data_IF_085236852787
#
_entry.id   IF_085236852787
#
_cell.length_a   1.000
_cell.length_b   1.000
_cell.length_c   1.000
_cell.angle_alpha   90.00
_cell.angle_beta   90.00
_cell.angle_gamma   90.00
#
_symmetry.space_group_name_H-M   'P 1'
#
loop_
_entity.id
_entity.type
_entity.pdbx_description
1 polymer ?
#
# COMPACT_ATOMS: atom_id res chain seq x y z
N UNK A 1 5.31 42.84 34.96
CA UNK A 1 6.68 41.75 34.40
C UNK A 1 5.91 40.37 34.38
N UNK A 2 5.43 40.37 32.87
CA UNK A 2 4.84 39.09 33.09
C UNK A 2 6.07 37.98 32.28
N UNK A 3 6.78 37.26 32.70
CA UNK A 3 8.58 36.38 31.92
C UNK A 3 7.54 35.86 30.78
N UNK A 4 7.93 35.59 29.60
CA UNK A 4 7.13 34.80 28.29
C UNK A 4 7.01 33.79 28.76
N UNK A 5 5.85 32.99 29.19
CA UNK A 5 5.76 31.93 29.06
C UNK A 5 5.69 31.25 28.36
N UNK A 6 7.22 30.13 28.14
CA UNK A 6 7.87 29.19 27.07
C UNK A 6 6.81 28.62 27.15
N UNK A 7 5.95 28.39 26.22
CA UNK A 7 5.04 27.11 25.93
C UNK A 7 6.17 25.89 25.43
N UNK A 8 6.72 24.80 26.74
CA UNK A 8 7.37 23.66 25.69
C UNK A 8 6.63 23.37 25.24
N UNK A 9 7.17 23.55 23.47
CA UNK A 9 6.58 22.62 22.54
C UNK A 9 7.67 21.60 22.14
N UNK A 10 7.01 20.26 21.96
CA UNK A 10 8.00 19.17 21.54
C UNK A 10 8.80 19.33 20.62
N UNK A 11 9.94 19.73 20.45
CA UNK A 11 11.27 19.81 19.63
C UNK A 11 10.83 18.53 18.30
N UNK A 12 10.39 17.08 18.48
CA UNK A 12 10.03 16.00 17.86
C UNK A 12 8.43 16.06 17.74
N UNK A 13 7.83 15.54 16.34
CA UNK A 13 6.60 14.92 16.68
C UNK A 13 5.81 14.05 17.06
N UNK A 14 4.78 14.37 18.08
CA UNK A 14 4.01 13.53 19.15
C UNK A 14 4.27 12.19 18.94
N UNK A 15 3.82 11.59 17.50
CA UNK A 15 3.99 10.21 16.91
C UNK A 15 4.68 9.57 17.36
N UNK A 16 4.45 8.50 18.10
CA UNK A 16 5.87 7.45 18.83
C UNK A 16 6.69 6.65 18.10
N UNK A 17 6.62 6.63 16.66
CA UNK A 17 7.85 6.23 15.89
C UNK A 17 8.40 7.23 15.07
N UNK A 18 8.03 8.69 15.21
CA UNK A 18 8.66 9.56 14.26
C UNK A 18 9.53 10.59 14.68
N UNK A 19 10.64 10.70 13.70
CA UNK A 19 11.77 11.05 14.21
C UNK A 19 11.77 12.40 13.72
N UNK A 20 10.81 13.04 13.02
CA UNK A 20 10.87 14.00 12.06
C UNK A 20 10.60 15.25 12.96
N UNK A 21 10.94 16.69 13.00
CA UNK A 21 10.66 17.87 14.22
C UNK A 21 9.19 17.81 14.04
N UNK A 22 8.75 18.67 15.00
CA UNK A 22 7.28 19.08 14.79
C UNK A 22 7.73 20.33 14.31
N UNK A 23 6.28 20.79 13.66
CA UNK A 23 6.38 22.33 13.14
C UNK A 23 5.69 23.28 13.73
N UNK A 24 6.39 24.68 13.94
CA UNK A 24 6.24 25.85 14.68
C UNK A 24 5.10 25.92 15.57
N UNK A 25 4.71 26.00 16.94
CA UNK A 25 3.54 25.95 17.61
C UNK A 25 2.73 24.64 17.34
N UNK A 26 3.24 23.55 16.54
CA UNK A 26 2.52 22.16 16.77
C UNK A 26 3.30 21.21 17.37
N UNK A 27 2.11 20.26 17.34
CA UNK A 27 3.10 18.82 18.18
C UNK A 27 3.46 18.39 17.21
N UNK A 28 3.04 17.90 15.88
CA UNK A 28 2.89 17.08 14.46
C UNK A 28 4.48 17.84 13.27
N UNK A 29 5.09 16.78 12.76
CA UNK A 29 5.72 17.28 11.55
C UNK A 29 4.90 17.39 10.49
N UNK A 30 5.74 17.88 9.09
CA UNK A 30 4.44 18.06 8.32
C UNK A 30 4.48 16.66 7.58
N UNK A 31 4.66 15.72 7.83
CA UNK A 31 3.83 14.53 7.25
C UNK A 31 2.85 14.41 8.03
N UNK A 32 2.94 14.45 9.25
CA UNK A 32 1.83 14.30 10.02
C UNK A 32 0.91 15.62 10.14
N UNK A 33 1.29 16.52 9.43
CA UNK A 33 0.53 17.40 9.65
C UNK A 33 -1.39 17.60 10.00
N UNK A 34 -2.16 16.13 8.64
CA UNK A 34 -3.16 15.96 8.72
C UNK A 34 -4.01 14.73 9.57
N UNK A 35 -2.67 14.31 10.61
CA UNK A 35 -3.00 13.11 11.28
C UNK A 35 -3.47 13.52 12.61
N UNK A 36 -4.51 12.64 13.12
CA UNK A 36 -4.81 13.10 14.58
C UNK A 36 -4.36 12.19 15.27
N UNK A 37 -4.00 12.58 17.09
CA UNK A 37 -3.81 11.75 18.18
C UNK A 37 -4.57 11.52 18.30
N UNK A 38 -5.03 9.98 19.13
CA UNK A 38 -5.79 9.57 20.22
C UNK A 38 -5.98 10.41 21.18
N UNK A 39 -7.37 10.31 21.66
CA UNK A 39 -8.05 11.33 22.63
C UNK A 39 -7.53 10.53 24.14
N UNK A 40 -7.08 9.44 24.35
CA UNK A 40 -6.13 8.83 25.08
C UNK A 40 -5.19 9.72 25.66
N UNK A 41 -4.80 10.51 26.87
CA UNK A 41 -4.27 10.84 27.69
C UNK A 41 -2.62 10.60 27.12
N UNK A 42 -1.72 10.96 26.88
CA UNK A 42 -0.05 10.55 26.11
C UNK A 42 -0.21 9.54 25.41
N UNK A 43 -1.40 9.42 24.70
CA UNK A 43 -0.77 8.21 23.77
C UNK A 43 -0.82 8.96 22.62
N UNK A 44 0.67 8.25 22.22
CA UNK A 44 1.26 8.38 20.76
C UNK A 44 0.90 7.86 19.80
N UNK A 45 0.22 7.48 19.10
CA UNK A 45 -0.73 6.57 18.36
C UNK A 45 -1.62 7.68 17.48
N UNK A 46 -1.77 7.39 16.06
CA UNK A 46 -2.92 8.15 15.25
C UNK A 46 -4.04 7.59 15.57
N UNK A 47 -5.64 8.49 15.33
CA UNK A 47 -7.00 7.78 15.31
C UNK A 47 -6.82 7.20 14.00
N UNK A 48 -7.70 6.01 14.61
CA UNK A 48 -8.11 5.28 13.00
C UNK A 48 -9.38 5.55 13.16
N UNK A 49 -10.22 5.86 14.30
CA UNK A 49 -11.99 6.42 14.01
C UNK A 49 -12.41 6.65 15.22
N UNK A 50 -13.45 7.38 15.62
CA UNK A 50 -14.14 7.92 16.80
C UNK A 50 -13.27 9.01 17.92
N UNK A 51 -11.51 8.94 17.55
CA UNK A 51 -10.97 10.16 18.11
C UNK A 51 -9.75 9.30 18.78
N UNK A 52 -10.01 7.70 18.10
CA UNK A 52 -9.38 6.65 19.11
C UNK A 52 -8.53 5.86 18.43
N UNK A 53 -7.21 5.49 18.75
CA UNK A 53 -6.11 4.39 18.16
C UNK A 53 -6.57 3.21 18.16
N UNK A 54 -6.23 2.34 17.47
CA UNK A 54 -6.77 0.83 17.08
C UNK A 54 -6.23 0.29 18.85
N UNK A 55 -5.66 0.29 19.44
CA UNK A 55 -5.15 0.05 20.96
C UNK A 55 -6.39 0.18 21.96
N UNK A 56 -6.51 1.52 21.46
CA UNK A 56 -7.82 2.42 22.53
C UNK A 56 -9.10 2.29 22.31
N UNK A 57 -9.47 1.10 21.33
CA UNK A 57 -11.01 1.08 20.90
C UNK A 57 -11.39 1.74 19.22
N UNK A 58 -10.57 2.60 18.87
CA UNK A 58 -10.99 3.00 17.22
C UNK A 58 -11.38 2.06 16.46
N UNK A 59 -10.81 0.72 16.63
CA UNK A 59 -11.09 -0.54 15.70
C UNK A 59 -12.35 -1.23 16.87
N UNK A 60 -13.27 -2.54 16.12
CA UNK A 60 -14.31 -3.01 17.06
C UNK A 60 -13.37 -4.35 17.38
N UNK A 61 -14.20 -4.86 18.45
CA UNK A 61 -13.43 -6.12 19.24
C UNK A 61 -14.75 -7.09 18.82
N UNK A 62 -14.06 -8.10 18.04
CA UNK A 62 -14.59 -9.45 17.77
C UNK A 62 -16.05 -9.96 18.63
N UNK A 63 -17.32 -9.88 17.92
CA UNK A 63 -18.44 -10.15 18.99
C UNK A 63 -18.73 -11.53 19.53
N UNK A 64 -17.04 -12.30 19.63
CA UNK A 64 -17.14 -13.92 20.28
C UNK A 64 -16.87 -13.81 21.67
N UNK A 65 -17.55 -14.07 22.42
CA UNK A 65 -17.32 -13.87 23.86
C UNK A 65 -15.62 -14.28 24.21
N UNK A 66 -15.33 -13.93 25.30
CA UNK A 66 -13.84 -14.09 25.77
C UNK A 66 -13.03 -13.87 24.02
N UNK A 67 -13.45 -13.40 23.13
CA UNK A 67 -12.39 -12.86 22.24
C UNK A 67 -12.05 -11.63 22.01
N UNK A 68 -10.90 -10.97 22.65
CA UNK A 68 -9.78 -9.88 22.35
C UNK A 68 -9.63 -9.35 21.04
N UNK A 69 -9.42 -10.28 20.27
CA UNK A 69 -9.06 -9.87 18.99
C UNK A 69 -9.96 -8.82 18.51
N UNK A 70 -9.17 -7.96 17.26
CA UNK A 70 -10.04 -7.13 16.44
C UNK A 70 -10.82 -7.47 15.37
N UNK A 71 -12.22 -6.74 15.16
CA UNK A 71 -13.18 -7.54 13.80
C UNK A 71 -12.10 -7.49 12.49
N UNK A 72 -11.91 -8.45 11.36
CA UNK A 72 -11.49 -7.57 10.12
C UNK A 72 -12.36 -7.54 9.30
N UNK A 73 -13.54 -8.12 9.72
CA UNK A 73 -14.69 -7.85 8.71
C UNK A 73 -16.41 -8.11 9.71
N UNK A 74 -17.31 -7.21 9.28
CA UNK A 74 -18.59 -7.29 9.26
C UNK A 74 -18.16 -7.19 11.04
N UNK A 75 -18.83 -8.10 11.82
CA UNK A 75 -18.75 -8.00 13.48
C UNK A 75 -17.40 -9.09 14.04
N UNK A 76 -16.95 -9.78 13.01
CA UNK A 76 -16.15 -10.92 13.21
C UNK A 76 -14.71 -11.02 13.16
N UNK A 77 -13.49 -11.30 14.15
CA UNK A 77 -12.33 -11.43 13.71
C UNK A 77 -12.09 -12.50 12.23
N UNK A 78 -10.72 -12.57 12.34
CA UNK A 78 -10.40 -13.66 11.08
C UNK A 78 -10.49 -15.01 11.55
N UNK A 79 -10.12 -15.33 12.77
CA UNK A 79 -10.54 -16.91 13.82
C UNK A 79 -11.83 -17.26 13.90
N UNK A 80 -12.86 -15.71 13.79
CA UNK A 80 -14.60 -16.49 14.29
C UNK A 80 -15.12 -16.09 12.95
N UNK A 81 -14.67 -16.10 11.42
CA UNK A 81 -15.51 -15.84 10.49
C UNK A 81 -15.54 -13.97 9.50
N UNK A 82 -14.74 -13.50 10.57
CA UNK A 82 -14.02 -11.88 9.87
C UNK A 82 -13.30 -12.16 8.67
N UNK A 83 -13.95 -11.91 7.51
CA UNK A 83 -13.33 -11.78 6.27
C UNK A 83 -13.92 -12.82 5.15
N UNK A 84 -13.98 -12.73 3.92
CA UNK A 84 -14.14 -13.48 2.91
C UNK A 84 -13.60 -14.79 2.94
N UNK A 85 -14.68 -15.78 3.62
CA UNK A 85 -14.36 -17.07 3.72
C UNK A 85 -14.29 -18.14 2.18
N UNK A 86 -13.45 -18.51 1.95
CA UNK A 86 -13.02 -18.65 0.49
C UNK A 86 -13.61 -19.94 0.48
N UNK A 87 -14.67 -20.74 -0.40
CA UNK A 87 -15.15 -21.60 -0.66
C UNK A 87 -14.65 -22.28 -1.21
N UNK A 88 -15.17 -23.78 -1.79
CA UNK A 88 -14.40 -24.74 -2.47
C UNK A 88 -14.33 -23.79 -3.91
N UNK A 89 -13.19 -25.02 -4.39
CA UNK A 89 -12.75 -24.74 -6.19
C UNK A 89 -14.24 -24.89 -6.75
N UNK A 90 -14.00 -23.74 -8.11
CA UNK A 90 -15.25 -23.75 -8.70
C UNK A 90 -15.33 -25.39 -9.64
N UNK A 91 -14.28 -25.74 -9.67
CA UNK A 91 -14.01 -27.24 -10.87
C UNK A 91 -15.27 -28.09 -10.16
N UNK A 92 -15.93 -28.86 -10.52
CA UNK A 92 -16.85 -29.77 -10.17
C UNK A 92 -16.00 -30.85 -9.73
N UNK A 93 -16.90 -31.55 -8.25
CA UNK A 93 -16.02 -32.37 -7.79
C UNK A 93 -14.51 -32.04 -7.21
N UNK A 94 -14.43 -30.50 -6.92
CA UNK A 94 -13.11 -30.54 -6.65
C UNK A 94 -13.49 -30.13 -5.03
N UNK A 95 -13.15 -30.88 -3.67
CA UNK A 95 -13.18 -30.87 -2.38
C UNK A 95 -12.17 -29.33 -1.79
N UNK A 96 -11.43 -29.30 -2.96
CA UNK A 96 -9.98 -28.72 -2.18
C UNK A 96 -10.81 -26.89 -2.29
N UNK A 97 -10.51 -26.10 -1.21
CA UNK A 97 -10.62 -24.68 -1.11
C UNK A 97 -10.15 -23.89 -1.95
N UNK A 98 -10.81 -22.79 -2.50
CA UNK A 98 -10.22 -21.83 -3.25
C UNK A 98 -9.07 -20.56 -3.02
N UNK A 99 -8.37 -20.92 -3.52
CA UNK A 99 -6.92 -19.55 -3.31
C UNK A 99 -7.34 -18.47 -3.87
N UNK A 100 -7.66 -18.25 -5.52
CA UNK A 100 -7.50 -17.25 -6.24
C UNK A 100 -8.22 -17.38 -7.02
N UNK A 101 -9.15 -16.54 -7.82
CA UNK A 101 -9.96 -16.44 -8.82
C UNK A 101 -10.99 -18.02 -8.53
N UNK A 102 -11.49 -18.14 -7.35
CA UNK A 102 -12.74 -19.30 -6.91
C UNK A 102 -11.72 -20.54 -7.64
N UNK A 103 -10.34 -20.77 -7.66
CA UNK A 103 -9.61 -22.15 -8.00
C UNK A 103 -8.93 -22.74 -6.97
N UNK A 104 -8.68 -23.51 -6.78
CA UNK A 104 -7.80 -23.74 -6.10
C UNK A 104 -6.19 -23.81 -6.57
N UNK A 105 -5.30 -24.16 -6.16
CA UNK A 105 -3.90 -23.89 -6.26
C UNK A 105 -3.81 -25.09 -7.64
N UNK A 106 -3.88 -26.24 -7.44
CA UNK A 106 -4.05 -27.03 -8.82
C UNK A 106 -4.84 -27.02 -9.87
N UNK A 107 -5.93 -26.18 -9.90
CA UNK A 107 -6.81 -25.62 -10.91
C UNK A 107 -6.78 -24.31 -11.21
N UNK A 108 -5.56 -23.48 -11.02
CA UNK A 108 -5.15 -22.38 -11.48
C UNK A 108 -5.53 -21.17 -10.22
N UNK A 109 -5.73 -21.39 -9.26
CA UNK A 109 -5.97 -20.78 -8.61
C UNK A 109 -4.38 -20.04 -7.64
N UNK A 110 -2.99 -20.83 -7.75
CA UNK A 110 -1.97 -20.86 -7.30
C UNK A 110 -1.36 -19.47 -8.57
N UNK A 111 -0.74 -18.62 -8.47
CA UNK A 111 0.35 -18.14 -9.27
C UNK A 111 2.24 -18.67 -9.51
N UNK A 112 2.19 -18.75 -10.44
CA UNK A 112 3.83 -19.65 -10.59
C UNK A 112 4.83 -18.40 -10.40
N UNK A 113 6.09 -19.15 -10.33
CA UNK A 113 7.14 -17.91 -9.94
C UNK A 113 7.44 -17.21 -11.06
N UNK A 114 7.23 -15.62 -11.23
CA UNK A 114 7.76 -14.89 -11.79
C UNK A 114 9.39 -14.88 -12.36
N UNK A 115 10.13 -15.82 -12.04
CA UNK A 115 11.77 -15.86 -12.23
C UNK A 115 11.29 -17.08 -13.54
N UNK A 116 12.44 -16.51 -14.78
CA UNK A 116 12.60 -17.51 -15.88
C UNK A 116 12.83 -18.50 -15.56
N UNK A 117 11.71 -19.77 -16.51
CA UNK A 117 11.92 -21.25 -16.66
C UNK A 117 11.71 -21.88 -14.87
N UNK A 118 10.68 -20.93 -14.10
CA UNK A 118 10.10 -21.37 -13.05
C UNK A 118 8.85 -21.90 -13.11
N UNK A 119 8.71 -23.28 -13.07
CA UNK A 119 7.29 -24.03 -13.17
C UNK A 119 6.65 -23.82 -11.72
N UNK A 120 7.83 -23.61 -10.39
CA UNK A 120 7.43 -23.85 -9.25
C UNK A 120 6.27 -22.49 -8.38
N UNK A 121 5.19 -23.29 -7.99
CA UNK A 121 4.22 -21.80 -7.57
C UNK A 121 4.82 -20.84 -6.88
N UNK A 122 4.63 -19.52 -6.49
CA UNK A 122 5.05 -18.34 -5.76
C UNK A 122 4.53 -18.26 -4.36
N UNK A 123 5.40 -18.11 -3.64
CA UNK A 123 4.50 -18.03 -2.01
C UNK A 123 4.48 -16.19 -1.61
N UNK A 124 5.79 -15.71 -2.12
CA UNK A 124 6.04 -14.10 -1.50
C UNK A 124 6.15 -13.18 -2.49
N UNK A 125 6.02 -12.25 -3.03
CA UNK A 125 6.20 -10.77 -4.11
C UNK A 125 6.42 -11.67 -5.26
N UNK A 126 5.47 -12.69 -5.74
CA UNK A 126 5.59 -13.36 -7.28
C UNK A 126 6.59 -14.49 -7.49
N UNK A 127 7.43 -14.87 -6.19
CA UNK A 127 8.54 -15.87 -6.52
C UNK A 127 8.33 -17.25 -5.70
N UNK A 128 8.51 -18.17 -6.06
CA UNK A 128 8.99 -18.86 -5.11
C UNK A 128 9.79 -19.01 -4.25
N UNK A 129 9.98 -20.21 -3.19
CA UNK A 129 10.67 -19.85 -1.66
C UNK A 129 12.17 -19.80 -2.36
N UNK A 130 12.48 -20.28 -3.24
CA UNK A 130 14.35 -20.82 -3.70
C UNK A 130 14.40 -19.19 -4.43
N UNK A 131 13.87 -18.82 -5.25
CA UNK A 131 13.50 -17.27 -5.69
C UNK A 131 13.27 -15.81 -5.04
N UNK A 132 12.48 -16.49 -3.79
CA UNK A 132 12.34 -15.00 -3.03
C UNK A 132 13.32 -15.07 -2.19
N UNK A 133 14.28 -15.95 -1.72
CA UNK A 133 15.68 -15.66 -1.18
C UNK A 133 16.70 -14.86 -1.90
N UNK A 134 16.80 -15.01 -3.18
CA UNK A 134 17.47 -13.88 -3.95
C UNK A 134 17.13 -12.91 -3.96
N UNK A 135 15.82 -12.30 -3.72
CA UNK A 135 15.17 -10.65 -3.61
C UNK A 135 15.87 -10.16 -2.83
N UNK A 136 16.37 -11.21 -1.46
CA UNK A 136 16.89 -10.61 -0.60
C UNK A 136 19.06 -10.22 -0.61
N UNK A 137 19.16 -10.65 -1.92
CA UNK A 137 20.58 -11.00 -1.93
C UNK A 137 21.11 -9.64 -3.16
N UNK A 138 20.71 -9.21 -3.83
CA UNK A 138 20.80 -8.24 -5.17
C UNK A 138 19.74 -7.09 -5.23
N UNK A 139 20.62 -5.83 -4.59
CA UNK A 139 20.27 -4.91 -4.83
C UNK A 139 19.51 -4.61 -6.04
N UNK A 140 19.98 -4.87 -7.37
CA UNK A 140 20.49 -4.53 -8.83
C UNK A 140 18.78 -4.83 -9.42
N UNK A 141 18.60 -5.74 -9.15
CA UNK A 141 17.42 -6.64 -10.37
C UNK A 141 15.96 -5.84 -10.25
N UNK A 142 15.72 -4.96 -10.29
CA UNK A 142 14.44 -4.07 -10.17
C UNK A 142 14.36 -2.83 -10.83
N UNK A 143 14.85 -3.49 -12.37
CA UNK A 143 13.86 -2.49 -13.64
C UNK A 143 14.38 -3.51 -15.26
N UNK A 144 13.16 -3.43 -15.84
CA UNK A 144 13.48 -3.78 -17.30
C UNK A 144 14.21 -2.31 -17.70
N UNK A 145 15.24 -2.33 -18.51
CA UNK A 145 15.74 -1.01 -19.07
C UNK A 145 14.72 -1.02 -19.87
N UNK A 146 14.62 -0.07 -20.69
CA UNK A 146 13.65 0.64 -21.68
C UNK A 146 14.99 0.53 -22.70
N UNK A 147 14.24 -0.28 -23.85
CA UNK A 147 15.05 -0.73 -24.87
C UNK A 147 14.78 0.62 -25.98
N UNK A 148 15.90 1.47 -25.83
CA UNK A 148 15.67 3.01 -26.87
C UNK A 148 15.02 2.58 -28.50
N UNK A 149 13.91 2.87 -28.79
CA UNK A 149 13.93 2.50 -30.49
C UNK A 149 14.90 2.83 -31.12
N UNK A 150 15.80 1.98 -31.86
CA UNK A 150 16.67 2.72 -32.92
C UNK A 150 16.07 3.38 -33.76
N UNK A 151 16.47 4.89 -33.94
CA UNK A 151 16.47 5.93 -34.81
C UNK A 151 16.11 5.49 -36.19
N UNK A 152 14.79 5.54 -36.55
CA UNK A 152 14.49 5.40 -38.09
C UNK A 152 15.32 6.24 -38.72
N UNK A 153 16.12 5.54 -39.74
CA UNK A 153 16.89 6.51 -40.74
C UNK A 153 15.50 7.43 -41.95
N UNK A 154 15.32 8.68 -41.90
CA UNK A 154 14.67 9.27 -42.63
C UNK A 154 15.64 9.79 -43.46
N UNK A 155 15.71 9.70 -44.93
CA UNK A 155 16.19 9.93 -46.33
C UNK A 155 15.48 11.80 -46.38
N UNK A 156 16.34 12.71 -46.48
CA UNK A 156 15.77 14.28 -46.77
C UNK A 156 15.40 14.27 -48.13
N UNK A 157 14.22 15.00 -48.36
CA UNK A 157 14.40 16.06 -49.55
C UNK A 157 13.13 16.68 -49.42
N UNK A 158 13.20 17.88 -49.29
CA UNK A 158 13.08 19.11 -49.78
C UNK A 158 11.99 19.96 -50.21
N UNK A 159 11.74 20.98 -50.05
CA UNK A 159 10.68 22.43 -50.23
C UNK A 159 9.82 21.98 -51.19
N UNK A 160 8.22 22.85 -51.08
CA UNK A 160 7.96 24.10 -51.30
C UNK A 160 6.91 24.99 -50.85
N UNK A 161 7.00 26.57 -51.07
CA UNK A 161 6.19 27.31 -49.96
C UNK A 161 4.94 27.37 -51.38
N UNK A 162 4.34 28.52 -50.37
CA UNK A 162 3.06 29.09 -51.16
C UNK A 162 1.26 28.73 -51.05
N UNK A 163 0.82 29.13 -50.59
CA UNK A 163 0.24 30.65 -49.69
C UNK A 163 -1.22 30.84 -49.66
N UNK A 164 -1.76 31.87 -48.59
CA UNK A 164 -2.96 32.66 -48.47
C UNK A 164 -4.00 31.85 -47.97
N UNK A 165 -4.54 32.76 -46.99
CA UNK A 165 -5.46 34.25 -46.83
C UNK A 165 -5.76 34.35 -45.61
N UNK A 166 -5.36 35.79 -45.66
CA UNK A 166 -6.45 37.00 -45.58
C UNK A 166 -7.52 37.02 -44.46
N UNK A 167 -7.05 38.40 -43.39
CA UNK A 167 -8.12 39.09 -42.77
C UNK A 167 -7.60 40.66 -42.89
N UNK A 168 -8.41 41.38 -43.72
CA UNK A 168 -8.62 42.79 -43.29
C UNK A 168 -9.20 43.11 -41.64
N UNK A 169 -8.65 44.46 -41.78
CA UNK A 169 -10.05 45.61 -41.22
C UNK A 169 -9.19 46.76 -40.36
N UNK A 170 -9.31 47.73 -40.80
CA UNK A 170 -9.16 48.92 -39.94
C UNK A 170 -7.68 49.16 -39.65
#
# INVERSE_FOLDING_TARGET
>A
MFVHGICEFPMHCYFGDCVHEALEGSWRCHFHRHRLKCNIAECRNQVYARGLCVRHGGKSRCQVDACDTNVRDGSFCAKHGGGKRRGNCIEAGCVNRAQARQRCIRHGGGNHCRADNCLKYARTNGLCTRHSRALMTLPWLAKPVPVEPTPAVSMAESDDWIDCAILADL
#
